data_IF_293023633258
#
_entry.id   IF_293023633258
#
_cell.length_a   1.000
_cell.length_b   1.000
_cell.length_c   1.000
_cell.angle_alpha   90.00
_cell.angle_beta   90.00
_cell.angle_gamma   90.00
#
_symmetry.space_group_name_H-M   'P 1'
#
loop_
_entity.id
_entity.type
_entity.pdbx_description
1 polymer ?
#
# COMPACT_ATOMS: atom_id res chain seq x y z
N UNK A 1 39.41 -1.07 -1.20
CA UNK A 1 38.51 -1.05 -1.64
C UNK A 1 37.80 0.23 -1.27
N UNK A 2 38.06 1.22 -2.26
CA UNK A 2 37.11 2.73 -1.91
C UNK A 2 35.60 2.57 -2.25
N UNK A 3 34.74 1.87 -1.56
CA UNK A 3 33.64 2.07 -1.66
C UNK A 3 32.77 3.26 -1.78
N UNK A 4 32.26 3.69 -2.44
CA UNK A 4 31.51 4.87 -2.87
C UNK A 4 30.36 4.78 -3.19
N UNK A 5 29.30 4.51 -1.96
CA UNK A 5 28.38 4.22 -1.97
C UNK A 5 27.29 5.18 -2.79
N UNK A 6 26.44 5.31 -3.55
CA UNK A 6 25.59 6.11 -4.47
C UNK A 6 24.33 5.76 -3.94
N UNK A 7 23.05 6.68 -3.37
CA UNK A 7 21.77 6.48 -3.19
C UNK A 7 21.12 6.28 -4.76
N UNK A 8 20.27 5.60 -4.98
CA UNK A 8 19.74 5.47 -6.12
C UNK A 8 18.85 6.74 -6.51
N UNK A 9 18.57 7.31 -7.60
CA UNK A 9 18.16 8.90 -8.31
C UNK A 9 16.75 8.56 -8.06
N UNK A 10 16.04 7.50 -8.65
CA UNK A 10 14.40 7.27 -8.39
C UNK A 10 13.46 7.24 -7.23
N UNK A 11 14.57 7.55 -5.71
CA UNK A 11 14.14 7.09 -4.68
C UNK A 11 12.88 8.84 -4.62
N UNK A 12 11.91 8.98 -4.51
CA UNK A 12 10.93 10.12 -3.78
C UNK A 12 10.81 10.18 -2.12
N UNK A 13 11.62 11.40 -2.02
CA UNK A 13 12.10 11.95 -0.47
C UNK A 13 10.66 12.77 0.12
N UNK A 14 9.43 12.72 1.11
CA UNK A 14 8.94 13.26 1.64
C UNK A 14 9.19 13.47 2.75
N UNK A 15 8.96 14.83 2.74
CA UNK A 15 9.88 15.13 4.68
C UNK A 15 7.95 15.39 5.52
N UNK A 16 7.77 14.90 6.46
CA UNK A 16 6.91 14.38 7.05
C UNK A 16 7.06 15.24 9.00
N UNK A 17 6.51 16.11 9.14
CA UNK A 17 6.50 16.56 10.69
C UNK A 17 5.30 15.78 11.13
N UNK A 18 5.37 14.53 12.02
CA UNK A 18 4.33 13.90 12.88
C UNK A 18 4.85 14.37 14.24
N UNK A 19 3.71 14.87 15.19
CA UNK A 19 3.96 15.41 16.69
C UNK A 19 4.96 15.98 17.03
N UNK A 20 5.59 16.82 16.28
CA UNK A 20 6.48 17.92 16.23
C UNK A 20 8.17 16.92 16.11
N UNK A 21 7.87 16.09 15.99
CA UNK A 21 9.14 15.12 15.53
C UNK A 21 9.74 15.30 14.05
N UNK A 22 10.36 15.94 13.04
CA UNK A 22 10.53 15.71 11.67
C UNK A 22 11.32 14.28 11.52
N UNK A 23 10.33 13.63 10.23
CA UNK A 23 10.90 12.48 9.98
C UNK A 23 10.47 12.55 8.39
N UNK A 24 11.22 11.29 7.67
CA UNK A 24 11.32 12.05 6.26
C UNK A 24 11.02 10.55 5.90
N UNK A 25 10.01 10.14 4.80
CA UNK A 25 9.59 9.17 3.97
C UNK A 25 9.88 8.89 2.94
N UNK A 26 11.04 7.79 2.41
CA UNK A 26 11.47 7.36 1.14
C UNK A 26 10.68 6.33 0.53
N UNK A 27 10.38 6.73 -0.62
CA UNK A 27 8.94 5.80 -1.36
C UNK A 27 10.36 5.61 -2.25
N UNK A 28 10.35 3.89 -2.23
CA UNK A 28 11.00 3.23 -3.36
C UNK A 28 9.46 2.85 -4.35
N UNK A 29 10.04 3.32 -5.94
CA UNK A 29 8.84 3.71 -6.91
C UNK A 29 8.44 1.94 -7.29
N UNK A 30 9.69 1.24 -7.42
CA UNK A 30 9.62 -0.10 -7.92
C UNK A 30 9.70 -1.20 -7.27
N UNK A 31 9.75 -1.17 -6.21
CA UNK A 31 9.18 -2.06 -4.99
C UNK A 31 7.62 -1.58 -4.49
N UNK A 32 7.57 -0.45 -4.06
CA UNK A 32 6.52 -0.07 -3.34
C UNK A 32 6.43 0.44 -1.84
N UNK A 33 7.54 -0.27 -1.62
CA UNK A 33 8.20 -0.18 -0.12
C UNK A 33 8.23 1.75 0.30
N UNK A 34 7.86 1.55 1.67
CA UNK A 34 7.87 2.81 2.21
C UNK A 34 9.02 2.89 3.60
N UNK A 35 9.90 3.52 3.59
CA UNK A 35 11.29 3.40 4.92
C UNK A 35 10.91 4.91 5.42
N UNK A 36 10.84 5.07 6.65
CA UNK A 36 11.08 6.27 7.43
C UNK A 36 12.33 6.19 8.07
N UNK A 37 13.09 7.36 7.86
CA UNK A 37 14.57 7.84 8.54
C UNK A 37 14.27 8.99 9.26
N UNK A 38 15.22 9.35 9.88
CA UNK A 38 15.05 10.81 10.96
C UNK A 38 16.16 11.75 10.25
N UNK A 39 16.52 12.72 10.57
CA UNK A 39 16.52 13.93 9.69
C UNK A 39 18.65 13.81 9.61
N UNK A 40 19.34 12.98 10.73
CA UNK A 40 20.26 12.22 10.75
C UNK A 40 20.23 11.65 9.81
N UNK A 41 19.86 10.85 10.03
CA UNK A 41 19.60 9.36 8.74
C UNK A 41 20.01 9.93 7.36
N UNK A 42 18.64 10.78 6.95
CA UNK A 42 19.07 11.49 5.66
C UNK A 42 20.37 12.68 5.12
N UNK A 43 20.64 13.08 6.17
CA UNK A 43 22.24 13.74 5.55
C UNK A 43 23.48 12.80 5.73
N UNK A 44 23.21 11.63 6.48
CA UNK A 44 23.74 10.71 5.95
C UNK A 44 23.37 10.20 4.36
N UNK A 45 22.38 9.70 4.30
CA UNK A 45 21.96 9.69 2.77
C UNK A 45 22.22 10.40 1.90
N UNK A 46 22.30 12.02 1.82
CA UNK A 46 22.69 13.03 0.92
C UNK A 46 24.14 12.55 0.45
N UNK A 47 25.23 12.41 1.70
CA UNK A 47 26.24 12.70 1.87
C UNK A 47 26.99 11.27 1.21
N UNK A 48 26.17 10.39 0.73
CA UNK A 48 26.30 8.95 -0.05
C UNK A 48 25.90 9.05 -1.70
N UNK A 49 26.68 10.39 -2.44
CA UNK A 49 26.88 10.61 -3.47
C UNK A 49 27.30 9.66 -4.89
N UNK A 50 28.10 8.93 -4.32
CA UNK A 50 28.89 8.15 -5.20
C UNK A 50 30.60 8.57 -5.26
N UNK A 51 30.86 10.08 -4.59
CA UNK A 51 31.79 10.47 -4.99
C UNK A 51 32.56 10.15 -3.98
N UNK A 52 32.29 10.92 -2.68
CA UNK A 52 33.00 10.47 -1.48
C UNK A 52 33.41 9.14 -1.21
N UNK A 53 33.80 9.14 -0.09
CA UNK A 53 34.10 7.32 0.21
C UNK A 53 33.73 7.71 1.80
N UNK A 54 33.23 6.83 2.44
CA UNK A 54 32.77 6.80 3.87
C UNK A 54 33.50 7.36 4.83
N UNK A 55 34.84 7.48 5.02
CA UNK A 55 35.22 8.27 5.86
C UNK A 55 35.75 9.97 5.43
N UNK A 56 35.54 10.04 4.12
CA UNK A 56 35.18 11.63 3.61
C UNK A 56 33.94 12.02 3.98
N UNK A 57 32.74 11.15 3.88
CA UNK A 57 31.26 11.50 3.94
C UNK A 57 31.57 11.82 5.87
N UNK A 58 32.13 10.55 6.87
CA UNK A 58 32.47 11.12 8.32
C UNK A 58 32.30 12.55 8.26
N UNK A 59 34.03 13.05 8.17
CA UNK A 59 34.38 13.96 7.51
C UNK A 59 33.64 15.35 7.50
N UNK A 60 32.40 15.24 6.63
CA UNK A 60 32.23 16.56 6.13
C UNK A 60 30.35 16.32 7.41
N UNK A 61 30.04 15.18 7.63
CA UNK A 61 28.67 15.35 8.78
C UNK A 61 29.72 15.94 9.99
N UNK A 62 30.91 15.47 10.86
CA UNK A 62 31.59 16.13 11.54
C UNK A 62 31.22 17.74 11.69
N UNK A 63 31.44 18.54 10.65
CA UNK A 63 32.15 19.64 10.33
C UNK A 63 30.36 20.15 10.23
N UNK A 64 29.68 19.95 10.05
CA UNK A 64 27.81 20.12 9.85
C UNK A 64 27.39 19.92 11.08
N UNK A 65 28.43 19.84 12.18
CA UNK A 65 28.15 19.50 13.47
C UNK A 65 27.35 18.13 13.72
N UNK A 66 26.88 17.15 12.98
CA UNK A 66 26.59 15.79 13.28
C UNK A 66 27.63 14.72 13.42
N UNK A 67 27.84 14.57 14.56
CA UNK A 67 28.95 13.40 15.33
C UNK A 67 28.53 12.33 14.94
N UNK A 68 29.12 11.58 13.70
CA UNK A 68 28.57 10.30 13.20
C UNK A 68 30.21 9.37 12.76
N UNK A 69 30.40 8.14 13.02
CA UNK A 69 31.46 7.32 12.87
C UNK A 69 31.46 7.03 11.54
N UNK A 70 32.88 6.73 10.94
CA UNK A 70 32.47 6.32 9.90
C UNK A 70 32.66 4.86 9.49
N UNK A 71 32.58 4.14 10.84
CA UNK A 71 31.98 2.96 10.74
C UNK A 71 30.70 2.52 10.64
N UNK A 72 29.38 3.64 11.61
CA UNK A 72 28.32 3.67 11.54
C UNK A 72 27.48 4.12 9.90
N UNK A 73 28.69 4.71 9.32
CA UNK A 73 28.11 5.69 8.51
C UNK A 73 28.05 3.95 7.35
N UNK A 74 29.43 3.07 7.69
CA UNK A 74 29.45 1.97 6.70
C UNK A 74 28.23 0.76 6.89
N UNK A 75 28.41 0.88 8.53
CA UNK A 75 27.15 0.34 8.48
C UNK A 75 25.34 0.15 8.05
N UNK A 76 25.08 1.45 8.09
CA UNK A 76 24.33 2.52 7.12
C UNK A 76 24.09 2.01 6.21
N UNK A 77 25.36 2.37 5.44
CA UNK A 77 25.67 2.03 3.92
C UNK A 77 25.26 0.90 3.38
N UNK A 78 25.95 -0.19 4.37
CA UNK A 78 25.46 -2.15 4.40
C UNK A 78 23.65 -2.22 4.26
N UNK A 79 22.82 -1.55 5.48
CA UNK A 79 21.46 -1.34 5.86
C UNK A 79 21.08 -1.12 4.43
N UNK A 80 21.08 0.06 3.50
CA UNK A 80 20.67 0.81 2.56
C UNK A 80 20.85 0.00 1.24
N UNK A 81 22.40 -0.82 1.52
CA UNK A 81 22.26 -1.56 0.28
C UNK A 81 21.39 -2.95 0.36
N UNK A 82 20.97 -3.62 1.86
CA UNK A 82 20.59 -4.73 1.42
C UNK A 82 19.07 -4.38 1.57
N UNK A 83 18.33 -3.37 1.57
CA UNK A 83 17.27 -2.52 1.54
C UNK A 83 16.74 -2.72 0.31
N UNK A 84 18.35 -2.12 -0.58
CA UNK A 84 17.82 -2.09 -2.42
C UNK A 84 17.58 -0.59 -2.85
N UNK A 85 17.99 0.94 -1.41
CA UNK A 85 18.02 1.80 -1.77
C UNK A 85 19.65 2.35 -2.42
N UNK A 86 20.60 1.84 -2.32
CA UNK A 86 21.56 1.92 -3.31
C UNK A 86 22.12 1.69 -4.78
N UNK A 87 22.69 2.31 -5.34
CA UNK A 87 23.18 2.15 -6.42
C UNK A 87 23.65 0.70 -6.49
N UNK A 88 23.54 -0.28 -7.23
CA UNK A 88 24.08 -1.66 -7.25
C UNK A 88 24.82 -1.79 -8.20
N UNK A 89 25.92 -2.55 -8.74
CA UNK A 89 26.68 -2.67 -10.23
C UNK A 89 25.77 -3.23 -10.73
N UNK A 90 25.72 -3.52 -12.11
CA UNK A 90 25.04 -4.88 -12.71
C UNK A 90 25.05 -6.13 -12.95
N UNK A 91 26.34 -6.78 -12.02
CA UNK A 91 26.78 -7.66 -11.83
C UNK A 91 26.06 -8.00 -10.23
N UNK A 92 25.83 -7.24 -9.39
CA UNK A 92 25.24 -7.27 -8.15
C UNK A 92 24.07 -7.77 -8.35
N UNK A 93 23.36 -6.53 -9.00
CA UNK A 93 22.00 -6.76 -9.99
C UNK A 93 21.93 -8.04 -10.65
N UNK A 94 22.27 -8.71 -11.13
CA UNK A 94 21.85 -10.14 -12.07
C UNK A 94 22.66 -11.06 -11.26
N UNK A 95 23.53 -10.88 -9.75
CA UNK A 95 23.45 -12.09 -8.62
C UNK A 95 22.09 -12.09 -8.03
N UNK A 96 21.36 -11.17 -7.34
CA UNK A 96 20.21 -11.03 -7.17
C UNK A 96 19.28 -11.34 -7.68
N UNK A 97 18.69 -10.96 -8.81
CA UNK A 97 17.95 -11.45 -9.73
C UNK A 97 18.15 -13.08 -9.70
N UNK A 98 19.15 -13.38 -10.04
CA UNK A 98 19.58 -15.05 -10.22
C UNK A 98 18.98 -15.37 -8.77
N UNK A 99 19.52 -15.38 -7.51
CA UNK A 99 18.84 -15.55 -5.91
C UNK A 99 17.61 -15.63 -5.76
N UNK A 100 16.91 -14.13 -6.51
CA UNK A 100 15.37 -14.18 -6.43
C UNK A 100 14.31 -14.79 -7.03
N UNK A 101 15.21 -15.61 -8.60
CA UNK A 101 14.09 -16.24 -9.44
C UNK A 101 14.58 -17.79 -8.60
N UNK A 102 15.67 -17.82 -8.29
CA UNK A 102 15.75 -19.31 -7.31
C UNK A 102 15.28 -19.29 -5.91
N UNK A 103 15.02 -18.26 -5.41
CA UNK A 103 14.47 -18.32 -3.87
C UNK A 103 12.38 -18.57 -4.51
N UNK A 104 11.89 -17.80 -5.76
CA UNK A 104 10.49 -18.28 -6.35
C UNK A 104 10.16 -19.17 -6.93
N UNK A 105 11.34 -20.07 -7.06
CA UNK A 105 11.35 -21.30 -7.84
C UNK A 105 11.54 -22.07 -6.62
N UNK A 106 12.04 -22.39 -5.80
CA UNK A 106 12.14 -22.96 -4.21
C UNK A 106 10.78 -22.90 -3.90
N UNK A 107 10.23 -21.72 -3.36
CA UNK A 107 8.73 -21.56 -3.03
C UNK A 107 7.36 -22.07 -3.51
N UNK A 108 7.58 -21.93 -5.15
CA UNK A 108 6.97 -22.45 -6.05
C UNK A 108 7.04 -23.97 -5.60
N UNK A 109 7.98 -24.46 -5.78
CA UNK A 109 8.28 -26.16 -5.68
C UNK A 109 8.07 -26.72 -4.27
N UNK A 110 8.16 -25.79 -3.04
CA UNK A 110 8.15 -26.16 -1.59
C UNK A 110 6.35 -25.81 -0.79
N UNK A 111 5.54 -25.38 -1.69
CA UNK A 111 4.40 -24.61 -1.57
C UNK A 111 3.87 -25.94 -2.02
N UNK A 112 2.88 -27.30 -1.62
CA UNK A 112 2.51 -27.96 -2.17
C UNK A 112 1.41 -27.77 -2.08
N UNK A 113 0.44 -27.48 -3.64
CA UNK A 113 -0.74 -26.41 -3.55
C UNK A 113 -2.03 -26.38 -2.38
N UNK A 114 -2.01 -27.02 -0.99
CA UNK A 114 -3.05 -27.89 -0.36
C UNK A 114 -3.00 -27.13 1.09
N UNK A 115 -1.54 -26.83 1.17
CA UNK A 115 -1.34 -26.74 2.91
C UNK A 115 -1.66 -24.93 3.28
N UNK A 116 -3.49 -25.16 3.53
CA UNK A 116 -3.94 -24.14 4.43
C UNK A 116 -4.59 -22.78 3.65
N UNK A 117 -4.31 -22.80 2.23
CA UNK A 117 -4.96 -21.54 1.54
C UNK A 117 -6.34 -21.10 1.03
N UNK A 118 -7.39 -23.00 1.63
CA UNK A 118 -8.56 -22.51 1.28
C UNK A 118 -9.32 -21.88 1.87
N UNK A 119 -8.73 -21.23 3.45
CA UNK A 119 -9.36 -20.36 4.23
C UNK A 119 -9.04 -19.06 4.39
N UNK A 120 -7.71 -18.53 3.04
CA UNK A 120 -7.29 -17.25 3.27
C UNK A 120 -6.70 -17.13 1.09
N UNK A 121 -7.79 -17.16 0.58
CA UNK A 121 -7.63 -17.59 -0.91
C UNK A 121 -7.81 -15.80 -1.19
N UNK A 122 -6.44 -15.28 -1.50
CA UNK A 122 -6.03 -13.95 -2.22
C UNK A 122 -5.60 -13.73 -3.62
N UNK A 123 -6.90 -13.13 -4.21
CA UNK A 123 -6.64 -13.07 -5.70
C UNK A 123 -6.79 -11.63 -5.68
N UNK A 124 -5.40 -11.50 -6.24
CA UNK A 124 -4.99 -9.96 -6.86
C UNK A 124 -5.58 -9.78 -8.12
N UNK A 125 -6.58 -8.58 -8.14
CA UNK A 125 -6.85 -8.24 -9.54
C UNK A 125 -5.91 -7.39 -10.54
N UNK A 126 -4.82 -7.06 -10.22
CA UNK A 126 -3.66 -6.26 -10.83
C UNK A 126 -3.76 -5.52 -10.34
N UNK A 127 -3.11 -4.41 -11.20
CA UNK A 127 -2.07 -2.66 -10.77
C UNK A 127 -3.49 -2.04 -11.48
N UNK A 128 -4.39 -1.86 -9.97
CA UNK A 128 -5.85 -1.16 -11.17
C UNK A 128 -5.37 0.40 -11.24
N UNK A 129 -4.27 1.21 -10.67
CA UNK A 129 -3.77 2.70 -10.71
C UNK A 129 -3.73 3.06 -12.04
N UNK A 130 -3.72 3.07 -13.24
CA UNK A 130 -3.88 3.84 -14.31
C UNK A 130 -5.24 3.07 -14.81
N UNK A 131 -6.06 2.16 -14.28
CA UNK A 131 -7.73 2.29 -14.83
C UNK A 131 -8.44 3.51 -13.52
N UNK A 132 -7.78 3.61 -12.35
CA UNK A 132 -8.23 4.43 -11.98
C UNK A 132 -7.73 6.16 -12.08
N UNK A 133 -6.64 6.53 -12.61
CA UNK A 133 -6.09 7.34 -12.86
C UNK A 133 -6.73 7.70 -14.40
N UNK A 134 -7.41 7.05 -15.20
CA UNK A 134 -8.01 7.55 -16.31
C UNK A 134 -9.48 7.94 -15.87
N UNK A 135 -10.24 7.10 -14.85
CA UNK A 135 -11.18 7.58 -14.63
C UNK A 135 -11.65 8.54 -13.57
N UNK A 136 -10.89 8.61 -13.10
CA UNK A 136 -10.86 9.50 -12.07
C UNK A 136 -11.04 11.10 -12.15
N UNK A 137 -10.60 12.08 -13.62
CA UNK A 137 -11.67 12.79 -13.79
C UNK A 137 -12.82 12.74 -14.06
N UNK A 138 -13.25 11.54 -14.59
CA UNK A 138 -15.11 11.68 -14.28
C UNK A 138 -15.54 11.54 -13.20
N UNK A 139 -15.16 10.52 -11.77
CA UNK A 139 -15.49 11.13 -11.12
C UNK A 139 -14.79 11.95 -10.02
N UNK A 140 -14.15 13.15 -10.15
CA UNK A 140 -14.20 14.40 -9.56
C UNK A 140 -15.08 15.12 -9.20
N UNK A 141 -16.28 14.42 -9.81
CA UNK A 141 -17.34 15.86 -9.18
C UNK A 141 -18.14 15.17 -7.88
N UNK A 142 -17.56 13.84 -7.45
CA UNK A 142 -18.03 12.75 -6.37
C UNK A 142 -17.78 13.75 -4.98
N UNK A 143 -16.69 14.10 -5.61
CA UNK A 143 -15.53 14.93 -4.37
C UNK A 143 -15.92 16.49 -3.90
N UNK A 144 -16.66 17.08 -4.82
CA UNK A 144 -17.22 18.31 -4.94
C UNK A 144 -18.55 18.47 -3.18
N UNK A 145 -18.19 19.68 -2.46
CA UNK A 145 -18.89 20.16 -2.03
C UNK A 145 -20.75 19.74 -2.14
N UNK A 146 -20.60 20.34 -3.10
CA UNK A 146 -22.36 20.05 -3.81
C UNK A 146 -23.19 18.50 -4.14
N UNK A 147 -21.91 17.55 -4.35
CA UNK A 147 -22.08 16.19 -4.19
C UNK A 147 -21.99 15.57 -3.18
N UNK A 148 -21.05 15.46 -2.10
CA UNK A 148 -20.96 15.29 -0.17
C UNK A 148 -22.87 15.74 0.54
N UNK A 149 -23.22 17.13 0.26
CA UNK A 149 -24.32 17.69 0.70
C UNK A 149 -25.62 16.70 -0.13
N UNK A 150 -25.58 16.88 -1.50
CA UNK A 150 -26.83 15.30 -1.82
C UNK A 150 -26.55 14.50 -1.51
N UNK A 151 -25.53 13.47 -1.87
CA UNK A 151 -25.33 12.44 -0.61
C UNK A 151 -25.73 12.84 0.72
N UNK A 152 -25.63 13.27 1.54
CA UNK A 152 -25.96 13.58 2.90
C UNK A 152 -27.32 13.55 3.23
N UNK A 153 -28.29 14.49 1.74
CA UNK A 153 -29.96 14.63 1.93
C UNK A 153 -30.14 13.36 1.84
N UNK A 154 -28.97 12.34 0.30
CA UNK A 154 -29.91 11.14 0.25
C UNK A 154 -29.88 9.93 1.31
N UNK A 155 -28.85 10.26 2.21
CA UNK A 155 -28.67 9.02 3.14
C UNK A 155 -29.72 9.55 4.40
N UNK A 156 -29.91 10.76 4.57
CA UNK A 156 -31.13 11.31 5.88
C UNK A 156 -32.52 10.51 4.67
N UNK A 157 -32.99 11.06 3.85
CA UNK A 157 -33.86 10.41 3.53
C UNK A 157 -34.04 8.91 3.70
N UNK A 158 -32.95 7.95 3.28
CA UNK A 158 -32.57 6.81 3.32
C UNK A 158 -33.13 6.43 4.85
N UNK A 159 -32.14 6.93 5.57
CA UNK A 159 -32.28 6.59 7.31
C UNK A 159 -33.89 7.10 7.65
N UNK A 160 -34.85 8.00 7.25
CA UNK A 160 -36.08 8.36 7.40
C UNK A 160 -37.11 7.18 7.18
N UNK A 161 -36.88 6.51 5.78
CA UNK A 161 -37.63 5.29 4.99
C UNK A 161 -37.88 4.26 5.81
N UNK A 162 -36.21 3.62 5.95
CA UNK A 162 -35.93 2.85 7.11
C UNK A 162 -36.35 2.94 8.11
N UNK A 163 -36.57 3.74 8.88
CA UNK A 163 -37.24 4.35 10.22
C UNK A 163 -38.64 4.17 9.81
N UNK A 164 -39.27 4.45 9.11
CA UNK A 164 -40.94 4.03 8.45
C UNK A 164 -41.27 2.86 8.46
N UNK A 165 -39.95 1.92 7.65
CA UNK A 165 -40.32 0.55 7.33
C UNK A 165 -39.66 -0.53 8.39
N UNK A 166 -39.53 0.28 9.50
CA UNK A 166 -38.38 -0.91 10.21
C UNK A 166 -38.94 -1.78 10.67
N UNK A 167 -40.66 -2.55 11.12
CA UNK A 167 -41.17 -3.46 10.99
C UNK A 167 -40.84 -4.16 9.99
N UNK A 168 -41.19 -4.21 8.76
CA UNK A 168 -40.76 -4.76 7.45
C UNK A 168 -39.19 -5.39 7.23
N UNK A 169 -38.02 -4.32 7.78
CA UNK A 169 -36.83 -4.68 7.84
C UNK A 169 -36.58 -5.57 8.63
N UNK A 170 -36.81 -5.18 10.13
CA UNK A 170 -36.22 -6.20 11.15
C UNK A 170 -37.47 -7.63 10.92
N UNK A 171 -38.61 -7.87 10.25
CA UNK A 171 -38.81 -9.06 9.53
C UNK A 171 -37.90 -9.73 8.84
N UNK A 172 -37.66 -9.17 7.97
CA UNK A 172 -36.87 -9.69 6.66
C UNK A 172 -35.50 -9.93 6.96
N UNK A 173 -34.60 -8.94 8.15
CA UNK A 173 -34.01 -9.55 9.02
C UNK A 173 -33.63 -11.25 9.41
N UNK A 174 -35.20 -11.16 10.47
CA UNK A 174 -35.77 -12.58 11.23
C UNK A 174 -35.56 -13.67 10.21
N UNK A 175 -36.39 -13.28 9.12
CA UNK A 175 -36.40 -14.17 8.02
C UNK A 175 -35.03 -15.31 7.21
N UNK A 176 -33.91 -14.16 7.54
CA UNK A 176 -32.64 -14.24 7.51
C UNK A 176 -31.79 -14.89 8.20
N UNK A 177 -31.82 -14.90 9.88
CA UNK A 177 -31.76 -15.47 11.17
C UNK A 177 -32.40 -16.79 10.73
N UNK A 178 -33.01 -17.48 10.52
CA UNK A 178 -33.68 -18.39 10.67
C UNK A 178 -34.30 -18.81 9.78
N UNK A 179 -33.05 -18.79 8.32
CA UNK A 179 -32.60 -19.51 7.32
C UNK A 179 -34.14 -19.71 6.24
N UNK A 180 -35.04 -19.03 6.56
CA UNK A 180 -36.14 -19.15 5.90
C UNK A 180 -36.29 -18.80 4.18
N UNK A 181 -34.90 -18.46 4.11
CA UNK A 181 -34.49 -17.81 2.49
C UNK A 181 -35.00 -19.24 1.41
N UNK A 182 -35.32 -18.77 0.32
CA UNK A 182 -35.51 -19.58 -1.05
C UNK A 182 -33.71 -19.86 -1.43
N UNK A 183 -33.31 -20.36 -2.71
CA UNK A 183 -32.32 -20.60 -3.10
C UNK A 183 -31.83 -19.32 -3.70
N UNK A 184 -33.15 -18.88 -4.07
CA UNK A 184 -33.13 -17.62 -4.87
C UNK A 184 -32.50 -16.14 -3.95
N UNK A 185 -33.20 -15.84 -3.05
CA UNK A 185 -33.08 -14.95 -2.31
C UNK A 185 -32.04 -15.05 -2.20
N UNK A 186 -30.95 -16.27 -1.73
CA UNK A 186 -29.52 -16.41 -0.98
C UNK A 186 -28.84 -15.79 -2.34
N UNK A 187 -29.14 -16.17 -3.18
CA UNK A 187 -27.94 -16.19 -4.51
C UNK A 187 -28.28 -14.34 -5.10
N UNK A 188 -29.17 -13.58 -4.67
CA UNK A 188 -29.56 -12.49 -4.71
C UNK A 188 -29.05 -11.59 -3.40
N UNK A 189 -29.12 -12.11 -2.54
CA UNK A 189 -28.31 -11.16 -1.10
C UNK A 189 -27.02 -11.19 -1.73
N UNK A 190 -26.16 -12.34 -1.83
CA UNK A 190 -24.95 -12.53 -1.90
C UNK A 190 -24.24 -12.09 -3.28
N UNK A 191 -25.10 -11.66 -4.22
CA UNK A 191 -24.80 -10.86 -5.78
C UNK A 191 -24.61 -9.57 -5.42
N UNK A 192 -25.86 -9.32 -4.84
CA UNK A 192 -25.86 -7.92 -4.48
C UNK A 192 -24.86 -7.58 -3.30
N UNK A 193 -24.49 -8.02 -2.05
CA UNK A 193 -23.28 -8.05 -1.37
C UNK A 193 -21.87 -8.14 -2.07
N UNK A 194 -21.90 -9.19 -2.82
CA UNK A 194 -20.72 -8.79 -3.95
C UNK A 194 -20.57 -7.83 -4.42
N UNK A 195 -21.45 -6.52 -5.37
CA UNK A 195 -21.82 -6.06 -5.59
C UNK A 195 -21.42 -4.53 -4.77
N UNK A 196 -21.93 -4.16 -3.62
CA UNK A 196 -21.89 -3.07 -2.57
C UNK A 196 -20.52 -3.31 -2.04
N UNK A 197 -19.81 -4.27 -2.00
CA UNK A 197 -18.28 -4.52 -1.11
C UNK A 197 -17.18 -3.86 -2.71
N UNK A 198 -17.75 -4.34 -3.73
CA UNK A 198 -16.53 -4.22 -4.56
C UNK A 198 -16.44 -2.17 -5.19
N UNK A 199 -18.08 -1.94 -4.88
CA UNK A 199 -18.34 -0.51 -4.95
C UNK A 199 -17.47 0.47 -3.62
N UNK A 200 -18.13 -0.16 -2.49
CA UNK A 200 -17.45 -0.05 -1.66
C UNK A 200 -15.57 0.36 -1.53
N UNK A 201 -15.09 -0.68 -2.32
CA UNK A 201 -13.28 -0.67 -2.07
C UNK A 201 -13.58 0.09 -3.13
N UNK A 202 -14.04 -0.10 -4.53
CA UNK A 202 -13.84 1.31 -5.27
C UNK A 202 -13.62 2.94 -5.25
N UNK A 203 -14.75 2.91 -4.11
CA UNK A 203 -14.43 4.38 -3.58
C UNK A 203 -13.43 4.83 -2.21
N UNK A 204 -13.07 3.64 -1.77
CA UNK A 204 -11.52 3.77 -1.32
C UNK A 204 -10.60 3.83 -2.15
N UNK A 205 -10.26 3.15 -3.20
CA UNK A 205 -9.63 3.46 -3.84
C UNK A 205 -9.29 5.01 -4.40
N UNK A 206 -10.61 5.63 -5.09
CA UNK A 206 -11.03 6.94 -5.47
C UNK A 206 -10.26 7.70 -4.57
N UNK A 207 -11.17 7.91 -3.29
CA UNK A 207 -10.69 8.36 -2.11
C UNK A 207 -9.31 8.65 -2.07
N UNK A 208 -8.10 7.75 -2.14
CA UNK A 208 -7.05 7.59 -1.57
C UNK A 208 -6.25 8.12 -2.97
N UNK A 209 -6.55 8.11 -4.31
CA UNK A 209 -6.04 8.39 -5.05
C UNK A 209 -6.63 10.02 -5.55
N UNK A 210 -7.50 10.70 -4.65
CA UNK A 210 -8.10 12.01 -4.98
C UNK A 210 -7.23 12.32 -4.12
N UNK A 211 -6.76 11.98 -2.73
CA UNK A 211 -5.72 12.62 -1.76
C UNK A 211 -4.85 12.59 -2.11
N UNK A 212 -4.23 11.99 -3.31
CA UNK A 212 -2.85 11.75 -3.76
C UNK A 212 -2.23 10.65 -3.69
N UNK A 213 -2.86 9.72 -3.06
CA UNK A 213 -2.43 8.26 -2.54
C UNK A 213 -2.13 7.09 -3.75
N UNK A 214 -1.60 6.26 -4.04
CA UNK A 214 -1.56 5.47 -5.38
C UNK A 214 -1.86 3.65 -4.85
N UNK A 215 -2.89 3.21 -5.96
CA UNK A 215 -3.38 2.23 -5.46
C UNK A 215 -2.87 1.11 -6.26
N UNK A 216 -1.94 0.30 -6.17
CA UNK A 216 -1.02 -0.77 -6.88
C UNK A 216 -1.66 -2.21 -6.36
N UNK A 217 -2.46 -2.35 -5.53
CA UNK A 217 -3.10 -4.04 -5.51
C UNK A 217 -4.16 -3.63 -4.87
N UNK A 218 -5.50 -4.41 -5.73
CA UNK A 218 -6.74 -4.61 -5.76
C UNK A 218 -7.23 -5.38 -5.80
N UNK A 219 -7.48 -6.16 -5.02
CA UNK A 219 -8.28 -8.00 -4.92
C UNK A 219 -9.38 -8.11 -4.16
N UNK A 220 -9.50 -9.27 -4.27
CA UNK A 220 -10.40 -10.02 -3.42
C UNK A 220 -10.16 -11.19 -2.78
N UNK A 221 -9.98 -11.14 -0.89
CA UNK A 221 -9.06 -12.07 0.05
C UNK A 221 -10.88 -12.99 0.05
N UNK A 222 -10.84 -14.02 0.26
CA UNK A 222 -11.73 -14.97 0.77
C UNK A 222 -11.22 -15.38 2.59
N UNK A 223 -11.51 -15.12 3.38
CA UNK A 223 -11.41 -14.83 5.21
C UNK A 223 -12.84 -15.99 5.17
N UNK A 224 -12.08 -17.08 6.38
CA UNK A 224 -13.29 -17.83 6.64
C UNK A 224 -14.55 -18.16 5.80
N UNK A 225 -14.51 -18.31 4.49
CA UNK A 225 -15.53 -17.88 3.51
C UNK A 225 -16.66 -17.32 3.21
N UNK A 226 -16.31 -15.66 3.80
CA UNK A 226 -16.33 -14.04 3.77
C UNK A 226 -15.78 -13.40 2.78
N UNK A 227 -16.43 -13.03 1.56
CA UNK A 227 -15.50 -12.29 0.66
C UNK A 227 -15.13 -10.99 1.46
N UNK A 228 -13.95 -10.72 1.80
CA UNK A 228 -13.45 -9.43 1.81
C UNK A 228 -12.64 -8.87 0.77
N UNK A 229 -12.77 -7.59 0.46
CA UNK A 229 -12.16 -6.68 -0.76
C UNK A 229 -11.41 -6.05 -0.08
N UNK A 230 -9.90 -5.81 -0.61
CA UNK A 230 -8.81 -4.66 -0.31
C UNK A 230 -8.67 -4.01 -1.47
N UNK A 231 -7.97 -2.75 -0.99
CA UNK A 231 -7.24 -1.68 -2.05
C UNK A 231 -5.63 -1.40 -1.22
#
# INVERSE_FOLDING_TARGET
MSDRPRLRSDLVLVEQSYRGEQSYIVKDPVTHKYFRFRPVEIAVMHSLDGQRTVADAALALTDQGIGVSAAAIGKFAGKLKAMGLLERTLREQSILLMERLRAERRQRLGRGAFQGELLRMRWSIGDPDKFLDRTMPYLRFCFTRGFVLFSLALFAIYALVLAVRWPEFSGALGDLYHLRLTPGDLALLYLTALVVIAIHELGHAYTCKHFGGQVHEMGAMLIYFEPAFFC
#
